data_IF_874043102657
#
_entry.id   IF_874043102657
#
_cell.length_a   1.000
_cell.length_b   1.000
_cell.length_c   1.000
_cell.angle_alpha   90.00
_cell.angle_beta   90.00
_cell.angle_gamma   90.00
#
_symmetry.space_group_name_H-M   'P 1'
#
loop_
_entity.id
_entity.type
_entity.pdbx_description
1 polymer ?
#
# COMPACT_ATOMS: atom_id res chain seq x y z
N UNK A 1 -33.94 51.18 -19.08
CA UNK A 1 -33.42 50.97 -17.35
C UNK A 1 -34.36 49.70 -17.18
N UNK A 2 -34.05 48.37 -17.78
CA UNK A 2 -34.38 47.11 -17.03
C UNK A 2 -33.33 46.40 -16.15
N UNK A 3 -32.67 46.45 -15.21
CA UNK A 3 -32.24 45.39 -14.36
C UNK A 3 -31.99 43.98 -14.19
N UNK A 4 -31.18 42.96 -15.27
CA UNK A 4 -31.46 41.48 -15.56
C UNK A 4 -30.81 41.21 -13.81
N UNK A 5 -31.21 40.55 -13.30
CA UNK A 5 -30.94 39.92 -12.18
C UNK A 5 -29.76 38.81 -12.36
N UNK A 6 -28.34 38.49 -12.00
CA UNK A 6 -27.84 37.45 -11.99
C UNK A 6 -28.24 36.14 -11.39
N UNK A 7 -28.34 35.39 -11.85
CA UNK A 7 -28.94 34.16 -10.96
C UNK A 7 -27.18 33.20 -10.81
N UNK A 8 -27.29 33.51 -9.59
CA UNK A 8 -26.06 32.54 -9.24
C UNK A 8 -26.09 31.11 -9.61
N UNK A 9 -24.81 30.79 -10.19
CA UNK A 9 -24.73 29.38 -10.53
C UNK A 9 -24.12 28.90 -8.70
N UNK A 10 -25.18 27.43 -8.56
CA UNK A 10 -24.73 26.99 -7.45
C UNK A 10 -23.29 26.20 -7.36
N UNK A 11 -22.79 26.21 -6.24
CA UNK A 11 -21.13 26.40 -6.04
C UNK A 11 -20.97 24.74 -6.35
N UNK A 12 -20.07 24.38 -7.62
CA UNK A 12 -19.78 23.17 -7.67
C UNK A 12 -18.89 22.37 -6.68
N UNK A 13 -19.06 20.80 -6.12
CA UNK A 13 -18.99 20.57 -5.25
C UNK A 13 -17.78 19.96 -5.61
N UNK A 14 -16.47 20.47 -5.51
CA UNK A 14 -15.35 20.00 -5.97
C UNK A 14 -14.85 19.14 -4.58
N UNK A 15 -15.51 17.99 -4.50
CA UNK A 15 -15.43 16.84 -3.62
C UNK A 15 -13.83 16.53 -3.71
N UNK A 16 -12.96 17.20 -3.64
CA UNK A 16 -11.74 16.84 -2.99
C UNK A 16 -11.42 17.16 -1.76
N UNK A 17 -12.05 16.03 -0.80
CA UNK A 17 -11.89 15.74 0.59
C UNK A 17 -10.49 14.71 0.74
N UNK A 18 -9.52 15.42 0.92
CA UNK A 18 -8.26 15.35 1.12
C UNK A 18 -8.37 15.05 2.98
N UNK A 19 -8.72 13.64 2.79
CA UNK A 19 -9.09 13.04 4.40
C UNK A 19 -8.28 13.28 5.07
N UNK A 20 -8.20 12.98 6.58
CA UNK A 20 -7.00 13.19 7.65
C UNK A 20 -6.10 12.50 7.11
N UNK A 21 -4.88 12.69 6.94
CA UNK A 21 -3.65 11.69 6.60
C UNK A 21 -3.21 10.68 7.91
N UNK A 22 -4.10 9.80 7.97
CA UNK A 22 -3.92 8.56 8.96
C UNK A 22 -2.76 8.21 9.43
N UNK A 23 -2.20 7.74 7.69
CA UNK A 23 -0.96 7.32 7.19
C UNK A 23 0.43 8.42 7.82
N UNK A 24 0.30 9.66 7.66
CA UNK A 24 1.62 10.33 8.07
C UNK A 24 1.28 10.41 9.74
N UNK A 25 -0.07 10.18 10.28
CA UNK A 25 0.17 10.37 11.86
C UNK A 25 0.56 9.23 12.17
N UNK A 26 0.10 8.05 11.71
CA UNK A 26 0.90 6.51 12.59
C UNK A 26 2.44 6.65 12.00
N UNK A 27 2.56 7.04 11.19
CA UNK A 27 3.76 7.16 10.96
C UNK A 27 5.08 7.72 11.40
N UNK A 28 4.19 8.80 12.11
CA UNK A 28 5.17 9.87 13.39
C UNK A 28 4.93 9.42 14.29
N UNK A 29 3.64 8.34 15.28
CA UNK A 29 4.08 7.91 16.00
C UNK A 29 5.23 6.53 16.06
N UNK A 30 4.63 5.79 14.93
CA UNK A 30 6.08 4.60 14.98
C UNK A 30 7.24 5.18 15.35
N UNK A 31 8.00 6.61 14.01
CA UNK A 31 9.09 6.51 14.39
C UNK A 31 9.21 7.59 15.73
N UNK A 32 8.63 7.90 16.40
CA UNK A 32 8.78 8.59 17.94
C UNK A 32 9.09 7.44 18.78
N UNK A 33 8.51 6.41 18.78
CA UNK A 33 8.32 4.98 19.70
C UNK A 33 9.75 4.18 19.50
N UNK A 34 10.50 4.42 18.28
CA UNK A 34 11.49 3.60 17.85
C UNK A 34 12.63 4.63 18.10
N UNK A 35 12.39 6.04 17.82
CA UNK A 35 13.37 7.01 18.79
C UNK A 35 13.16 6.92 20.39
N UNK A 36 11.91 6.35 20.80
CA UNK A 36 12.65 6.47 22.63
C UNK A 36 13.23 5.45 23.08
N UNK A 37 13.26 4.26 22.34
CA UNK A 37 13.91 2.82 22.66
C UNK A 37 15.56 3.59 22.42
N UNK A 38 15.60 4.43 21.37
CA UNK A 38 16.84 4.79 21.54
C UNK A 38 17.92 5.56 22.61
N UNK A 39 16.79 6.68 23.36
CA UNK A 39 16.80 7.61 24.35
C UNK A 39 17.15 6.61 25.75
N UNK A 40 16.78 5.58 26.57
CA UNK A 40 17.04 4.90 27.27
C UNK A 40 18.59 4.19 27.92
N UNK A 41 19.18 5.10 27.86
CA UNK A 41 20.80 4.45 28.31
C UNK A 41 21.32 5.79 29.01
N UNK A 42 20.63 6.46 29.65
CA UNK A 42 21.15 7.65 31.11
C UNK A 42 20.07 7.48 32.04
N UNK A 43 19.91 7.12 33.02
CA UNK A 43 18.99 7.56 34.32
C UNK A 43 18.19 6.70 34.50
N UNK A 44 18.90 6.49 36.54
CA UNK A 44 18.20 5.24 36.85
C UNK A 44 16.69 5.37 37.56
N UNK A 45 16.14 4.35 36.87
CA UNK A 45 15.24 3.44 37.73
C UNK A 45 15.72 1.72 36.78
N UNK A 46 15.53 1.01 37.51
CA UNK A 46 15.39 -0.24 37.55
C UNK A 46 14.39 -0.93 36.92
N UNK A 47 14.12 -1.08 35.60
CA UNK A 47 13.25 -2.11 34.82
C UNK A 47 14.20 -3.10 34.10
N UNK A 48 13.75 -4.31 34.03
CA UNK A 48 14.95 -4.98 33.50
C UNK A 48 15.16 -4.87 31.92
N UNK A 49 15.99 -5.13 30.80
CA UNK A 49 15.51 -4.56 29.40
C UNK A 49 14.50 -5.12 28.82
N UNK A 50 14.63 -6.46 29.48
CA UNK A 50 13.70 -7.29 28.35
C UNK A 50 11.92 -7.10 29.19
N UNK A 51 11.73 -6.46 30.34
CA UNK A 51 10.43 -5.85 30.23
C UNK A 51 10.26 -4.39 29.47
N UNK A 52 11.33 -3.64 29.35
CA UNK A 52 10.89 -2.41 28.50
C UNK A 52 10.80 -2.78 26.89
N UNK A 53 11.79 -3.65 26.13
CA UNK A 53 11.53 -4.56 25.08
C UNK A 53 10.13 -4.73 24.85
N UNK A 54 9.45 -5.58 26.17
CA UNK A 54 8.31 -6.53 25.55
C UNK A 54 7.23 -5.21 26.24
N UNK A 55 7.16 -4.45 26.77
CA UNK A 55 6.66 -3.18 26.66
C UNK A 55 6.23 -2.58 25.09
N UNK A 56 7.49 -2.18 24.91
CA UNK A 56 7.62 -1.61 23.37
C UNK A 56 7.00 -2.08 22.19
N UNK A 57 7.22 -3.43 22.47
CA UNK A 57 7.02 -4.74 21.29
C UNK A 57 5.31 -4.77 21.41
N UNK A 58 4.79 -4.78 22.62
CA UNK A 58 3.15 -4.73 22.81
C UNK A 58 2.17 -3.40 22.68
N UNK A 59 3.00 -2.21 22.55
CA UNK A 59 2.39 -0.68 22.61
C UNK A 59 2.68 -0.65 20.72
N UNK A 60 3.58 -1.60 19.49
CA UNK A 60 4.04 -1.35 18.60
C UNK A 60 3.05 -1.88 18.41
N UNK A 61 2.60 -3.78 18.47
CA UNK A 61 1.65 -4.13 18.31
C UNK A 61 -0.41 -3.52 18.51
N UNK A 62 -0.09 -2.70 19.19
CA UNK A 62 -1.17 -2.33 19.65
C UNK A 62 -1.75 -1.32 17.92
N UNK A 63 -0.72 -0.57 18.14
CA UNK A 63 -0.85 0.59 17.43
C UNK A 63 -0.98 0.49 15.71
N UNK A 64 -0.32 -0.93 15.37
CA UNK A 64 -0.26 -1.85 14.32
C UNK A 64 -1.62 -2.23 14.10
N UNK A 65 -2.57 -2.89 14.76
CA UNK A 65 -3.45 -3.11 15.09
C UNK A 65 -4.74 -2.00 14.58
N UNK A 66 -4.62 -1.07 15.70
CA UNK A 66 -5.27 0.23 15.57
C UNK A 66 -5.15 0.77 14.06
N UNK A 67 -4.09 0.65 13.36
CA UNK A 67 -3.87 1.17 11.78
C UNK A 67 -4.83 0.50 11.41
N UNK A 68 -4.25 -0.74 11.22
CA UNK A 68 -5.58 -1.48 10.47
C UNK A 68 -6.68 -1.52 10.39
N UNK A 69 -7.47 -1.48 11.41
CA UNK A 69 -8.97 -0.75 12.06
C UNK A 69 -9.05 0.23 11.35
N UNK A 70 -8.53 1.70 11.26
CA UNK A 70 -8.31 2.68 10.63
C UNK A 70 -8.33 2.59 9.41
N UNK A 71 -7.70 2.08 8.64
CA UNK A 71 -7.39 2.14 7.62
C UNK A 71 -8.71 0.89 6.86
N UNK A 72 -9.30 -0.03 6.95
CA UNK A 72 -10.62 -0.92 6.90
C UNK A 72 -11.66 -0.05 5.99
N UNK A 73 -12.42 0.93 6.28
CA UNK A 73 -13.18 2.00 5.91
C UNK A 73 -12.47 2.41 4.70
N UNK A 74 -10.78 2.92 4.70
CA UNK A 74 -10.55 3.20 3.12
C UNK A 74 -10.36 2.47 2.55
N UNK A 75 -9.65 1.42 2.99
CA UNK A 75 -9.65 0.12 2.00
C UNK A 75 -11.04 -0.55 1.35
N UNK A 76 -12.32 -0.65 1.93
CA UNK A 76 -13.69 -1.03 1.60
C UNK A 76 -13.86 -0.04 0.87
N UNK A 77 -13.14 1.52 1.11
CA UNK A 77 -13.96 2.34 0.22
C UNK A 77 -13.54 2.17 -1.51
N UNK A 78 -12.31 1.99 -1.06
CA UNK A 78 -11.13 1.31 -2.63
C UNK A 78 -11.60 0.64 -3.28
N UNK A 79 -11.87 -0.43 -2.52
CA UNK A 79 -12.57 -1.75 -3.12
C UNK A 79 -14.08 -1.39 -3.36
N UNK A 80 -14.38 -0.59 -2.90
CA UNK A 80 -16.12 -0.29 -3.83
C UNK A 80 -15.71 0.30 -5.09
N UNK A 81 -14.51 1.03 -5.14
CA UNK A 81 -14.38 2.16 -5.96
C UNK A 81 -14.10 1.08 -6.80
N UNK A 82 -13.01 0.14 -6.93
CA UNK A 82 -12.25 -0.45 -7.99
C UNK A 82 -13.75 -1.79 -8.03
N UNK A 83 -14.53 -2.37 -7.29
CA UNK A 83 -15.87 -2.81 -7.75
C UNK A 83 -16.39 -1.79 -9.32
N UNK A 84 -16.62 -0.82 -8.61
CA UNK A 84 -17.85 0.04 -9.52
C UNK A 84 -16.62 0.35 -10.72
N UNK A 85 -15.45 0.63 -11.07
CA UNK A 85 -14.74 0.55 -12.21
C UNK A 85 -14.68 -1.06 -13.14
N UNK A 86 -14.64 -1.77 -12.16
CA UNK A 86 -14.86 -3.18 -12.71
C UNK A 86 -16.28 -3.42 -13.11
N UNK A 87 -17.34 -2.99 -12.83
CA UNK A 87 -18.67 -2.88 -13.28
C UNK A 87 -19.18 -2.22 -14.80
N UNK A 88 -18.23 -0.83 -14.59
CA UNK A 88 -18.53 0.19 -15.75
C UNK A 88 -17.98 -0.57 -16.77
N UNK A 89 -16.28 -0.94 -16.62
CA UNK A 89 -15.87 -1.63 -17.58
C UNK A 89 -16.64 -3.04 -18.14
N UNK A 90 -17.53 -3.55 -17.39
CA UNK A 90 -18.55 -4.72 -17.57
C UNK A 90 -20.03 -4.52 -17.95
N UNK A 91 -20.15 -3.09 -18.20
CA UNK A 91 -21.51 -2.80 -18.49
C UNK A 91 -21.81 -2.16 -20.00
N UNK A 92 -20.04 -2.02 -20.53
CA UNK A 92 -20.11 -2.03 -22.13
C UNK A 92 -20.96 -3.46 -22.62
N UNK A 93 -20.87 -4.68 -22.15
CA UNK A 93 -21.45 -5.68 -22.72
C UNK A 93 -22.85 -6.35 -21.85
N UNK A 94 -22.99 -5.76 -20.61
CA UNK A 94 -24.54 -6.10 -20.36
C UNK A 94 -25.10 -4.79 -19.23
N UNK A 95 -26.99 -5.53 -19.70
CA UNK A 95 -27.61 -4.67 -18.94
C UNK A 95 -28.15 -4.31 -17.19
N UNK A 96 -28.14 -3.77 -16.38
CA UNK A 96 -28.06 -3.55 -14.69
C UNK A 96 -29.98 -3.12 -14.90
N UNK A 97 -30.17 -4.43 -13.62
CA UNK A 97 -31.93 -4.29 -13.43
C UNK A 97 -32.04 -3.43 -12.45
N UNK A 98 -31.38 -2.63 -11.44
CA UNK A 98 -31.90 -1.78 -10.20
C UNK A 98 -32.00 -0.10 -11.02
N UNK A 99 -33.75 0.29 -10.47
CA UNK A 99 -34.17 1.92 -10.66
C UNK A 99 -33.11 3.19 -10.88
N UNK A 100 -32.33 3.05 -9.63
CA UNK A 100 -31.50 3.95 -9.37
C UNK A 100 -30.40 3.71 -10.47
N UNK A 101 -29.85 2.53 -10.45
CA UNK A 101 -28.73 2.55 -11.60
C UNK A 101 -29.20 2.75 -12.99
N UNK A 102 -30.44 2.43 -13.40
CA UNK A 102 -30.96 2.64 -14.73
C UNK A 102 -30.75 4.01 -14.94
N UNK A 103 -31.14 4.90 -14.70
CA UNK A 103 -31.36 6.20 -14.82
C UNK A 103 -29.47 7.01 -15.00
N UNK A 104 -28.92 6.76 -13.95
CA UNK A 104 -27.58 6.75 -14.40
C UNK A 104 -26.91 6.00 -15.47
N UNK A 105 -27.09 4.94 -15.84
CA UNK A 105 -26.83 4.35 -16.75
C UNK A 105 -27.33 4.78 -18.31
N UNK A 106 -28.61 5.14 -18.36
CA UNK A 106 -29.36 5.64 -19.46
C UNK A 106 -28.54 7.48 -19.74
N UNK A 107 -28.33 7.77 -18.81
CA UNK A 107 -27.46 9.50 -18.64
C UNK A 107 -26.05 9.25 -19.33
N UNK A 108 -25.14 8.53 -18.38
CA UNK A 108 -23.76 7.61 -19.57
C UNK A 108 -23.83 7.62 -20.65
N UNK A 109 -24.99 6.63 -21.27
CA UNK A 109 -25.19 6.43 -22.27
C UNK A 109 -25.31 7.09 -23.26
N UNK A 110 -26.26 8.27 -22.64
CA UNK A 110 -27.01 9.45 -24.18
C UNK A 110 -25.43 10.58 -23.98
N UNK A 111 -25.01 10.23 -22.73
CA UNK A 111 -23.46 10.95 -23.13
C UNK A 111 -22.42 10.87 -24.16
N UNK A 112 -22.26 9.40 -23.64
CA UNK A 112 -21.66 8.36 -24.70
C UNK A 112 -21.49 8.51 -26.32
N UNK A 113 -23.41 8.94 -26.33
CA UNK A 113 -23.97 9.10 -27.63
C UNK A 113 -23.91 10.62 -28.25
N UNK A 114 -23.76 11.40 -27.29
CA UNK A 114 -23.79 13.39 -27.50
C UNK A 114 -22.11 13.45 -28.12
N UNK A 115 -21.55 12.81 -26.88
CA UNK A 115 -19.79 13.71 -27.17
C UNK A 115 -18.83 12.49 -26.58
N UNK A 116 -18.87 11.80 -27.86
CA UNK A 116 -17.83 10.29 -26.82
C UNK A 116 -16.30 10.61 -26.75
N UNK A 117 -16.14 12.26 -27.39
CA UNK A 117 -14.66 12.14 -26.97
C UNK A 117 -14.36 12.92 -25.87
N UNK A 118 -15.53 13.92 -25.59
CA UNK A 118 -15.59 14.61 -24.36
C UNK A 118 -15.49 13.33 -22.89
N UNK A 119 -16.57 12.39 -22.97
CA UNK A 119 -16.16 11.07 -22.49
C UNK A 119 -14.75 10.71 -22.06
N UNK A 120 -14.38 9.84 -22.93
CA UNK A 120 -13.12 9.52 -23.35
C UNK A 120 -12.45 10.43 -22.38
N UNK A 121 -12.17 11.78 -22.87
CA UNK A 121 -10.97 12.53 -22.17
C UNK A 121 -11.44 12.77 -20.48
N UNK A 122 -12.84 13.18 -20.11
CA UNK A 122 -12.61 12.91 -18.76
C UNK A 122 -12.93 11.31 -18.38
N UNK A 123 -12.78 10.53 -19.17
CA UNK A 123 -12.60 9.03 -18.48
C UNK A 123 -10.72 9.20 -18.17
N UNK A 124 -10.20 9.10 -19.05
CA UNK A 124 -9.05 9.26 -19.49
C UNK A 124 -8.16 10.63 -18.25
N UNK A 125 -8.85 11.56 -17.71
CA UNK A 125 -7.92 12.24 -17.01
C UNK A 125 -8.36 11.27 -15.35
N UNK A 126 -9.59 11.27 -15.46
CA UNK A 126 -9.42 10.62 -13.84
C UNK A 126 -9.01 9.22 -13.88
N UNK A 127 -8.72 8.29 -14.82
CA UNK A 127 -7.87 7.17 -14.55
C UNK A 127 -6.58 7.45 -14.44
N UNK A 128 -6.06 8.21 -15.17
CA UNK A 128 -4.75 8.88 -14.70
C UNK A 128 -4.83 9.53 -13.46
N UNK A 129 -4.93 10.58 -13.00
CA UNK A 129 -5.19 10.70 -11.69
C UNK A 129 -5.61 9.63 -10.50
N UNK A 130 -6.50 8.38 -10.14
CA UNK A 130 -6.25 7.00 -9.63
C UNK A 130 -5.15 6.83 -10.16
N UNK A 131 -4.60 6.54 -11.32
CA UNK A 131 -3.28 5.56 -11.42
C UNK A 131 -2.27 6.54 -10.89
N UNK A 132 -2.27 7.84 -10.99
CA UNK A 132 -1.41 8.36 -10.05
C UNK A 132 -0.88 8.38 -8.38
N UNK A 133 -2.02 8.51 -8.07
CA UNK A 133 -2.64 8.03 -6.65
C UNK A 133 -2.16 7.08 -6.11
N UNK A 134 -2.51 5.80 -6.80
CA UNK A 134 -1.73 4.44 -6.39
C UNK A 134 -0.68 4.04 -6.76
N UNK A 135 0.08 4.83 -7.92
CA UNK A 135 1.52 4.68 -7.78
C UNK A 135 2.02 5.57 -6.70
N UNK A 136 1.76 6.72 -6.08
CA UNK A 136 1.98 7.49 -5.23
C UNK A 136 2.10 6.52 -3.52
N UNK A 137 1.28 5.54 -3.33
CA UNK A 137 0.87 4.82 -2.45
C UNK A 137 1.64 3.73 -2.05
N UNK A 138 1.99 2.61 -3.60
CA UNK A 138 3.29 2.22 -3.78
C UNK A 138 4.54 2.38 -3.28
N UNK A 139 4.62 3.53 -3.41
CA UNK A 139 6.02 3.93 -3.29
C UNK A 139 5.87 4.21 -1.59
N UNK A 140 5.28 4.95 -1.44
CA UNK A 140 5.00 5.02 0.46
C UNK A 140 5.13 3.72 0.84
N UNK A 141 4.50 3.16 0.52
CA UNK A 141 4.83 1.65 0.82
C UNK A 141 6.00 0.45 0.98
N UNK A 142 6.72 0.83 -0.37
CA UNK A 142 8.14 0.48 -0.06
C UNK A 142 8.91 1.30 0.53
N UNK A 143 8.87 2.87 0.52
CA UNK A 143 9.60 3.20 1.53
C UNK A 143 9.45 2.80 2.68
N UNK A 144 8.27 2.76 3.23
CA UNK A 144 8.04 2.20 5.03
C UNK A 144 8.71 1.09 4.93
N UNK A 145 8.43 -0.03 4.09
CA UNK A 145 9.17 -1.19 4.28
C UNK A 145 10.61 -1.26 4.35
N UNK A 146 11.13 -0.29 3.36
CA UNK A 146 12.87 0.05 3.69
C UNK A 146 13.22 0.54 4.80
N UNK A 147 12.41 1.57 5.46
CA UNK A 147 12.81 2.13 6.71
C UNK A 147 12.26 0.98 7.68
N UNK A 148 11.75 0.06 7.67
CA UNK A 148 11.71 -1.04 8.49
C UNK A 148 12.79 -2.04 8.63
N UNK A 149 12.95 -1.95 7.52
CA UNK A 149 13.98 -3.72 6.82
C UNK A 149 15.41 -2.81 7.45
N UNK A 150 15.59 -1.44 7.18
CA UNK A 150 16.85 -0.64 7.56
C UNK A 150 17.23 -0.54 8.99
N UNK A 151 16.04 -0.39 9.67
CA UNK A 151 15.73 -0.28 11.52
C UNK A 151 16.05 -2.33 11.90
N UNK A 152 16.05 -3.20 11.38
CA UNK A 152 16.69 -4.44 12.02
C UNK A 152 18.11 -4.58 11.55
N UNK A 153 18.34 -5.10 12.76
CA UNK A 153 19.73 -5.57 13.42
C UNK A 153 20.28 -6.81 11.63
N UNK A 154 21.29 -6.87 11.83
CA UNK A 154 22.24 -7.84 10.55
C UNK A 154 21.50 -9.11 11.13
N UNK A 155 20.99 -9.83 9.61
CA UNK A 155 20.74 -11.43 10.09
C UNK A 155 21.93 -11.50 10.26
N UNK A 156 21.91 -12.94 11.10
CA UNK A 156 22.82 -14.13 11.42
C UNK A 156 22.82 -15.21 9.87
N UNK A 157 23.81 -15.81 10.26
CA UNK A 157 24.40 -16.95 9.51
C UNK A 157 23.19 -17.74 9.03
N UNK A 158 22.62 -18.01 10.58
CA UNK A 158 21.76 -19.45 10.83
C UNK A 158 20.17 -18.47 9.87
N UNK A 159 19.94 -17.45 10.35
CA UNK A 159 18.43 -16.44 9.63
C UNK A 159 18.62 -16.32 8.13
N UNK A 160 19.95 -16.35 7.62
CA UNK A 160 20.16 -16.20 6.29
C UNK A 160 19.87 -17.78 5.36
N UNK A 161 20.47 -18.51 6.23
CA UNK A 161 20.34 -19.91 6.14
C UNK A 161 18.79 -20.71 5.56
N UNK A 162 17.72 -19.98 6.62
CA UNK A 162 16.83 -20.55 6.72
C UNK A 162 15.85 -19.67 5.94
N UNK A 163 16.10 -18.67 5.79
CA UNK A 163 15.44 -17.88 4.37
C UNK A 163 15.76 -18.65 3.13
N UNK A 164 16.56 -18.50 2.69
CA UNK A 164 17.30 -19.29 1.88
C UNK A 164 16.24 -20.86 1.73
N UNK A 165 16.50 -21.65 2.57
CA UNK A 165 15.57 -22.53 2.41
C UNK A 165 14.42 -22.43 2.57
N UNK A 166 13.64 -21.11 3.04
CA UNK A 166 12.52 -20.85 2.92
C UNK A 166 12.36 -20.59 1.37
N UNK A 167 12.68 -19.87 0.56
CA UNK A 167 12.30 -19.57 -0.30
C UNK A 167 12.30 -20.73 -1.28
N UNK A 168 13.56 -21.62 -1.31
CA UNK A 168 13.45 -22.43 -2.28
C UNK A 168 12.21 -23.77 -2.19
N UNK A 169 11.55 -23.65 -0.90
CA UNK A 169 10.14 -24.49 -0.91
C UNK A 169 8.93 -23.60 -0.90
N UNK A 170 9.27 -22.56 -1.75
CA UNK A 170 8.19 -21.71 -2.32
C UNK A 170 7.65 -21.71 -4.03
N UNK A 171 6.07 -22.18 -4.24
CA UNK A 171 5.61 -22.24 -5.72
C UNK A 171 6.36 -21.65 -6.34
N UNK A 172 5.83 -21.77 -7.61
CA UNK A 172 6.99 -20.56 -8.40
C UNK A 172 6.12 -19.18 -8.75
N UNK A 173 4.50 -19.31 -8.49
CA UNK A 173 4.30 -17.91 -8.14
C UNK A 173 5.11 -17.53 -7.36
N UNK A 174 5.24 -17.50 -5.94
CA UNK A 174 5.40 -17.02 -5.06
C UNK A 174 7.29 -16.32 -5.51
N UNK A 175 7.75 -17.24 -6.22
CA UNK A 175 9.28 -17.00 -6.59
C UNK A 175 9.20 -16.49 -7.99
N UNK A 176 8.23 -15.66 -8.32
CA UNK A 176 8.66 -14.42 -9.45
C UNK A 176 8.23 -13.38 -9.00
N UNK A 177 7.58 -13.18 -7.77
CA UNK A 177 7.30 -11.97 -6.52
C UNK A 177 8.97 -11.98 -5.96
N UNK A 178 9.71 -12.94 -5.52
CA UNK A 178 10.88 -12.90 -4.97
C UNK A 178 11.89 -12.09 -5.94
N UNK A 179 11.71 -12.57 -7.04
CA UNK A 179 12.60 -12.16 -7.72
C UNK A 179 12.11 -10.81 -8.34
N UNK A 180 10.89 -10.34 -8.50
CA UNK A 180 10.84 -9.07 -8.38
C UNK A 180 11.27 -7.92 -7.47
N UNK A 181 11.20 -8.55 -5.94
CA UNK A 181 11.82 -7.69 -5.01
C UNK A 181 13.17 -7.52 -4.87
N UNK A 182 14.23 -8.37 -5.31
CA UNK A 182 15.43 -8.42 -6.08
C UNK A 182 15.84 -8.03 -6.77
N UNK A 183 15.25 -7.63 -8.06
CA UNK A 183 15.28 -6.50 -9.11
C UNK A 183 14.98 -5.17 -8.75
N UNK A 184 13.75 -5.10 -8.04
CA UNK A 184 13.35 -3.96 -7.74
C UNK A 184 14.38 -3.13 -7.05
N UNK A 185 14.88 -3.72 -5.79
CA UNK A 185 16.02 -3.63 -4.47
C UNK A 185 17.44 -3.30 -5.87
N UNK A 186 17.94 -3.78 -6.87
CA UNK A 186 18.74 -3.60 -7.54
C UNK A 186 18.57 -2.31 -8.66
N UNK A 187 17.48 -2.48 -9.04
CA UNK A 187 17.20 -0.90 -9.67
C UNK A 187 17.34 0.62 -8.88
N UNK A 188 16.88 0.02 -7.34
CA UNK A 188 17.15 1.09 -6.88
C UNK A 188 18.34 1.70 -6.51
N UNK A 189 19.37 0.48 -6.35
CA UNK A 189 20.60 0.97 -6.44
C UNK A 189 21.43 1.28 -7.47
N UNK A 190 20.78 1.62 -8.76
CA UNK A 190 21.37 1.53 -9.48
C UNK A 190 22.32 0.67 -10.44
N UNK A 191 22.12 -0.11 -10.11
CA UNK A 191 22.89 -1.85 -10.60
C UNK A 191 22.20 -2.44 -11.53
N UNK A 192 22.91 -2.79 -12.47
CA UNK A 192 22.17 -3.94 -13.52
C UNK A 192 21.85 -5.24 -13.00
N UNK A 193 20.70 -6.00 -13.23
CA UNK A 193 19.69 -7.13 -13.03
C UNK A 193 19.60 -8.10 -14.77
N UNK A 194 20.76 -9.27 -13.88
CA UNK A 194 20.99 -9.90 -15.42
C UNK A 194 19.76 -10.83 -15.18
N UNK A 195 19.07 -11.47 -16.25
CA UNK A 195 18.05 -12.61 -16.42
C UNK A 195 17.59 -13.72 -15.69
N UNK A 196 19.66 -14.59 -15.05
CA UNK A 196 19.72 -15.65 -14.22
C UNK A 196 20.24 -14.46 -13.03
N UNK A 197 19.50 -14.82 -12.16
CA UNK A 197 20.30 -13.74 -10.41
C UNK A 197 20.53 -14.93 -9.78
N UNK A 198 22.04 -15.64 -9.47
CA UNK A 198 22.23 -15.99 -8.29
C UNK A 198 22.41 -15.06 -7.61
N UNK A 199 21.43 -15.17 -6.31
CA UNK A 199 21.63 -14.10 -4.94
C UNK A 199 22.55 -14.76 -4.04
N UNK A 200 23.84 -14.19 -3.37
CA UNK A 200 24.84 -14.56 -2.47
C UNK A 200 24.03 -14.14 -1.59
N UNK A 201 23.25 -14.96 -0.34
CA UNK A 201 23.14 -14.04 0.62
C UNK A 201 23.89 -13.34 1.75
N UNK A 202 25.14 -14.31 1.53
CA UNK A 202 26.00 -13.72 2.28
C UNK A 202 27.20 -11.94 2.04
N UNK A 203 26.90 -11.72 0.95
CA UNK A 203 27.19 -10.69 0.48
C UNK A 203 26.27 -9.50 -0.10
N UNK A 204 24.95 -9.39 0.41
CA UNK A 204 23.99 -8.98 0.31
C UNK A 204 23.57 -7.90 1.24
N UNK A 205 22.90 -6.54 1.05
CA UNK A 205 22.59 -6.12 2.04
C UNK A 205 21.63 -6.39 2.84
N UNK A 206 21.42 -5.59 4.38
CA UNK A 206 20.67 -5.94 4.97
C UNK A 206 19.04 -5.84 5.23
N UNK A 207 19.02 -4.69 4.04
CA UNK A 207 17.49 -4.50 3.59
C UNK A 207 16.77 -5.06 3.26
N UNK A 208 17.73 -5.54 1.97
CA UNK A 208 16.75 -6.62 0.64
C UNK A 208 16.71 -8.06 1.78
N UNK A 209 17.43 -8.67 2.35
CA UNK A 209 17.60 -9.78 3.36
C UNK A 209 16.23 -9.96 4.17
N UNK A 210 15.94 -8.68 4.71
CA UNK A 210 14.78 -8.32 5.44
C UNK A 210 13.42 -8.64 4.61
N UNK A 211 13.80 -7.65 3.42
CA UNK A 211 12.45 -7.44 2.55
C UNK A 211 12.05 -8.69 2.20
N UNK A 212 13.15 -9.99 1.89
CA UNK A 212 12.66 -10.92 1.59
C UNK A 212 11.65 -12.19 2.75
N UNK A 213 12.65 -11.89 3.88
CA UNK A 213 12.04 -12.53 4.93
C UNK A 213 10.80 -12.13 5.69
N UNK A 214 10.41 -10.64 5.58
CA UNK A 214 8.46 -10.06 5.43
C UNK A 214 7.78 -11.03 4.88
N UNK A 215 8.49 -11.01 3.42
CA UNK A 215 7.28 -11.35 2.14
C UNK A 215 7.33 -13.01 2.27
N UNK A 216 8.44 -13.80 2.49
CA UNK A 216 8.36 -15.12 2.78
C UNK A 216 7.13 -15.40 4.26
N UNK A 217 7.55 -14.88 5.64
CA UNK A 217 6.77 -15.37 6.45
C UNK A 217 5.56 -14.72 5.99
N UNK A 218 4.89 -13.34 5.36
CA UNK A 218 3.68 -13.04 4.39
C UNK A 218 3.40 -14.63 4.19
N UNK A 219 3.96 -14.65 3.18
CA UNK A 219 3.22 -16.49 2.36
C UNK A 219 3.25 -17.38 3.30
N UNK A 220 4.48 -17.87 4.17
CA UNK A 220 3.58 -19.07 5.01
C UNK A 220 2.50 -18.69 5.93
N UNK A 221 2.17 -16.91 6.54
CA UNK A 221 1.05 -16.91 7.10
C UNK A 221 -0.31 -17.08 6.18
N UNK A 222 0.09 -17.25 5.55
CA UNK A 222 -1.79 -16.30 4.50
C UNK A 222 -1.70 -18.46 4.28
N UNK A 223 -0.70 -19.14 4.14
CA UNK A 223 -0.58 -21.01 3.73
C UNK A 223 -1.64 -21.15 5.00
N UNK A 224 -0.67 -21.24 5.77
CA UNK A 224 -1.15 -21.66 7.53
C UNK A 224 -3.07 -21.07 7.67
N UNK A 225 -3.21 -20.06 6.94
CA UNK A 225 -4.65 -19.60 7.37
C UNK A 225 -5.41 -20.10 6.39
N UNK A 226 -5.13 -20.42 5.50
CA UNK A 226 -6.00 -20.88 4.61
C UNK A 226 -6.20 -22.60 4.34
N UNK A 227 -5.34 -23.37 5.55
CA UNK A 227 -5.32 -24.52 5.68
C UNK A 227 -6.54 -24.64 7.05
#
# INVERSE_FOLDING_TARGET
MTKRAAEEAPPSLDSSRTGPNFLGHYRDQVAELLSQGERIQLGTTKKSPTEVIGAENEKLNALLRECVWELIPEVDEMQSRVFSMRQMSQLSNKKPEDPAFKEVDEDIQLLMKSDPDLVKQMVTKHTNEVLASLNNMQKQLESLLDNVANSCRPMSRGEKQDLQNSIMVLPGENLKRVAGIVKDHYVALGKEFPDEVTVNMEEEDNIMLWRLHFYVAAVKNARRLAS
#
